data_IF_387015371565
#
_entry.id   IF_387015371565
#
_cell.length_a   1.000
_cell.length_b   1.000
_cell.length_c   1.000
_cell.angle_alpha   90.00
_cell.angle_beta   90.00
_cell.angle_gamma   90.00
#
_symmetry.space_group_name_H-M   'P 1'
#
loop_
_entity.id
_entity.type
_entity.pdbx_description
1 polymer ?
#
# COMPACT_ATOMS: atom_id res chain seq x y z
N UNK A 1 -8.36 15.31 1.70
CA UNK A 1 -8.26 13.85 1.54
C UNK A 1 -7.47 13.08 1.00
N UNK A 2 -6.40 13.01 1.68
CA UNK A 2 -5.05 12.11 2.01
C UNK A 2 -5.79 10.53 1.97
N UNK A 3 -5.59 9.11 0.70
CA UNK A 3 -5.97 8.03 1.25
C UNK A 3 -4.51 7.10 1.43
N UNK A 4 -4.92 6.50 2.38
CA UNK A 4 -3.34 5.61 3.10
C UNK A 4 -3.61 4.48 2.88
N UNK A 5 -2.90 3.79 2.35
CA UNK A 5 -2.54 2.55 1.96
C UNK A 5 -1.90 1.36 2.66
N UNK A 6 -2.26 0.28 3.47
CA UNK A 6 -1.11 -0.39 4.49
C UNK A 6 -1.68 -1.54 3.74
N UNK A 7 -0.13 -2.26 3.74
CA UNK A 7 0.16 -3.46 3.38
C UNK A 7 1.39 -3.80 3.54
N UNK A 8 1.61 -5.36 4.35
CA UNK A 8 2.47 -6.27 5.22
C UNK A 8 2.82 -7.15 4.19
N UNK A 9 4.86 -7.20 4.61
CA UNK A 9 5.11 -8.05 3.87
C UNK A 9 6.39 -8.51 5.20
N UNK A 10 5.96 -9.34 5.40
CA UNK A 10 7.02 -10.71 6.57
C UNK A 10 6.80 -11.41 6.07
N UNK A 11 8.24 -12.14 6.15
CA UNK A 11 8.80 -13.85 5.75
C UNK A 11 8.23 -14.54 7.39
N UNK A 12 7.68 -14.44 8.14
CA UNK A 12 7.07 -14.97 9.50
C UNK A 12 5.74 -13.90 9.83
N UNK A 13 4.93 -14.73 9.87
CA UNK A 13 3.51 -13.98 10.68
C UNK A 13 4.16 -13.87 12.05
N UNK A 14 4.33 -12.97 12.07
CA UNK A 14 4.89 -12.11 13.27
C UNK A 14 3.52 -11.75 14.40
N UNK A 15 3.29 -12.06 15.71
CA UNK A 15 2.25 -11.60 16.90
C UNK A 15 2.22 -10.55 16.71
N UNK A 16 1.68 -9.35 15.92
CA UNK A 16 1.71 -7.90 16.28
C UNK A 16 0.88 -7.42 14.91
N UNK A 17 1.16 -7.90 13.60
CA UNK A 17 1.20 -7.10 12.20
C UNK A 17 -0.91 -6.64 12.29
N UNK A 18 -1.21 -8.08 12.76
CA UNK A 18 -2.89 -7.79 12.50
C UNK A 18 -3.52 -6.45 13.82
N UNK A 19 -2.44 -6.44 14.80
CA UNK A 19 -2.38 -4.69 15.76
C UNK A 19 -2.13 -3.86 14.99
N UNK A 20 -0.60 -3.64 14.48
CA UNK A 20 -0.63 -2.32 13.62
C UNK A 20 -1.77 -2.25 12.53
N UNK A 21 -1.72 -3.17 11.77
CA UNK A 21 -2.91 -2.73 10.47
C UNK A 21 -4.06 -2.28 11.31
N UNK A 22 -4.73 -2.93 12.39
CA UNK A 22 -5.70 -2.07 12.78
C UNK A 22 -5.68 -0.97 13.45
N UNK A 23 -4.28 -0.43 14.36
CA UNK A 23 -4.11 0.96 14.83
C UNK A 23 -4.27 1.92 13.63
N UNK A 24 -4.03 1.58 12.68
CA UNK A 24 -3.35 2.62 11.53
C UNK A 24 -4.35 2.85 10.38
N UNK A 25 -5.42 1.43 10.62
CA UNK A 25 -6.91 1.83 9.90
C UNK A 25 -7.46 2.39 10.78
N UNK A 26 -7.99 2.03 12.11
CA UNK A 26 -8.30 3.20 12.87
C UNK A 26 -8.26 4.83 12.93
N UNK A 27 -6.63 4.74 12.99
CA UNK A 27 -6.38 5.98 13.58
C UNK A 27 -6.61 6.88 11.97
N UNK A 28 -6.19 6.12 10.51
CA UNK A 28 -6.99 6.63 9.62
C UNK A 28 -8.33 7.00 9.43
N UNK A 29 -8.76 6.09 9.33
CA UNK A 29 -10.48 6.77 9.63
C UNK A 29 -11.14 7.88 10.52
N UNK A 30 -10.50 7.48 11.83
CA UNK A 30 -10.69 8.55 13.19
C UNK A 30 -10.19 10.67 12.53
N UNK A 31 -9.03 10.26 11.41
CA UNK A 31 -8.77 11.28 10.97
C UNK A 31 -9.38 12.14 9.92
N UNK A 32 -10.47 10.63 9.59
CA UNK A 32 -11.34 11.42 8.03
C UNK A 32 -9.94 10.89 7.07
N UNK A 33 -9.73 10.37 7.02
CA UNK A 33 -8.84 9.57 5.72
C UNK A 33 -9.59 8.23 4.94
N UNK A 34 -9.67 8.03 4.07
CA UNK A 34 -9.81 7.26 3.27
C UNK A 34 -8.48 6.05 3.51
N UNK A 35 -9.07 4.64 4.18
CA UNK A 35 -8.43 3.84 4.18
C UNK A 35 -8.34 2.61 3.38
N UNK A 36 -7.21 1.80 2.78
CA UNK A 36 -7.08 1.17 2.02
C UNK A 36 -6.28 0.02 2.40
N UNK A 37 -7.05 -1.31 2.32
CA UNK A 37 -5.99 -2.23 2.72
C UNK A 37 -5.46 -3.15 1.17
N UNK A 38 -4.54 -3.62 1.49
CA UNK A 38 -3.76 -4.22 -0.03
C UNK A 38 -3.28 -5.76 0.82
N UNK A 39 -4.26 -6.75 -0.06
CA UNK A 39 -4.00 -8.35 0.04
C UNK A 39 -2.69 -8.87 -0.67
N UNK A 40 -2.01 -9.47 -0.25
CA UNK A 40 -1.27 -10.42 -1.23
C UNK A 40 -0.01 -9.53 -0.83
N UNK A 41 0.08 -8.42 0.03
CA UNK A 41 1.40 -7.35 -0.42
C UNK A 41 1.94 -6.32 -1.66
N UNK A 42 3.04 -6.71 -2.45
CA UNK A 42 3.12 -6.00 -3.23
C UNK A 42 2.89 -6.71 -4.71
N UNK A 43 1.84 -7.96 -4.46
CA UNK A 43 1.10 -8.88 -5.66
C UNK A 43 0.16 -8.12 -5.26
N UNK A 44 -1.06 -8.09 -4.71
CA UNK A 44 -1.91 -6.79 -4.77
C UNK A 44 -1.81 -5.94 -4.91
N UNK A 45 -0.54 -4.90 -4.90
CA UNK A 45 -0.71 -3.89 -5.70
C UNK A 45 -0.65 -3.92 -6.91
N UNK A 46 0.36 -4.59 -7.50
CA UNK A 46 0.33 -4.67 -8.69
C UNK A 46 -0.52 -4.91 -9.70
N UNK A 47 -1.63 -6.05 -9.12
CA UNK A 47 -2.25 -6.95 -9.40
C UNK A 47 -3.88 -5.52 -9.18
N UNK A 48 -4.04 -4.78 -8.53
CA UNK A 48 -4.73 -4.04 -8.25
C UNK A 48 -6.54 -4.81 -8.03
N UNK A 49 -7.46 -3.71 -8.29
CA UNK A 49 -8.29 -4.56 -8.59
C UNK A 49 -9.17 -5.26 -6.97
N UNK A 50 -9.83 -5.98 -6.76
CA UNK A 50 -10.11 -6.58 -6.15
C UNK A 50 -8.96 -6.65 -4.53
N UNK A 51 -7.66 -6.65 -4.70
CA UNK A 51 -6.58 -6.56 -3.61
C UNK A 51 -6.60 -5.62 -3.20
N UNK A 52 -7.51 -4.29 -3.75
CA UNK A 52 -7.25 -2.99 -2.84
C UNK A 52 -8.40 -2.34 -2.41
N UNK A 53 -8.61 -2.97 -1.13
CA UNK A 53 -10.09 -2.82 -0.34
C UNK A 53 -10.57 -1.68 0.50
N UNK A 54 -11.29 -0.68 0.01
CA UNK A 54 -11.71 -0.16 1.07
C UNK A 54 -11.88 0.09 2.44
N UNK A 55 -11.27 0.20 3.38
CA UNK A 55 -11.85 -0.51 4.79
C UNK A 55 -12.29 0.23 5.83
N UNK A 56 -13.20 -0.27 6.62
CA UNK A 56 -14.11 0.45 7.24
C UNK A 56 -13.59 0.12 8.46
N UNK A 57 -14.11 0.89 9.38
CA UNK A 57 -13.95 0.33 11.22
C UNK A 57 -14.24 -1.47 11.20
N UNK A 58 -15.41 -1.70 10.42
CA UNK A 58 -15.74 -3.44 11.02
C UNK A 58 -14.59 -3.81 10.37
N UNK A 59 -14.16 -3.56 9.09
CA UNK A 59 -13.00 -4.74 8.28
C UNK A 59 -11.28 -4.79 9.40
N UNK A 60 -11.54 -4.20 10.11
CA UNK A 60 -10.30 -4.54 11.45
C UNK A 60 -10.64 -4.85 12.89
N UNK A 61 -12.24 -5.22 13.02
CA UNK A 61 -12.68 -5.47 14.07
C UNK A 61 -12.27 -6.99 14.47
N UNK A 62 -11.98 -7.51 15.36
CA UNK A 62 -11.70 -8.96 15.92
C UNK A 62 -10.47 -9.43 15.39
N UNK A 63 -9.55 -8.31 14.72
CA UNK A 63 -8.20 -9.19 14.10
C UNK A 63 -7.18 -9.82 14.87
N UNK A 64 -6.70 -8.79 16.09
CA UNK A 64 -5.69 -8.94 16.74
C UNK A 64 -5.50 -10.25 17.23
N UNK A 65 -6.61 -11.32 17.83
CA UNK A 65 -6.78 -12.55 18.13
C UNK A 65 -6.26 -13.24 17.25
N UNK A 66 -6.66 -12.58 15.71
CA UNK A 66 -6.00 -13.84 14.52
C UNK A 66 -4.55 -13.58 14.47
N UNK A 67 -4.30 -14.96 14.25
CA UNK A 67 -2.70 -15.29 14.23
C UNK A 67 -2.33 -15.04 12.62
N UNK A 68 -1.26 -14.47 12.74
CA UNK A 68 -0.41 -14.02 10.98
C UNK A 68 -0.93 -12.88 10.83
N UNK A 69 -1.89 -12.56 9.45
CA UNK A 69 -2.12 -11.01 8.84
C UNK A 69 -3.29 -11.44 8.14
N UNK A 70 -4.20 -10.59 8.53
CA UNK A 70 -5.78 -10.67 7.65
C UNK A 70 -5.56 -10.19 6.06
N UNK A 71 -4.22 -9.43 5.61
CA UNK A 71 -4.43 -9.26 4.56
C UNK A 71 -2.96 -10.06 3.91
N UNK A 72 -3.28 -11.09 4.33
CA UNK A 72 -1.62 -12.04 3.43
C UNK A 72 -0.64 -11.52 3.46
N UNK A 73 0.53 -12.42 2.63
CA UNK A 73 1.15 -11.76 3.01
C UNK A 73 2.06 -12.50 0.97
N UNK A 74 2.41 -11.66 0.26
CA UNK A 74 2.97 -12.55 -0.70
C UNK A 74 4.06 -12.69 -1.60
N UNK A 75 5.14 -13.25 -2.02
CA UNK A 75 6.09 -12.67 -2.52
C UNK A 75 5.83 -12.13 -4.23
N UNK A 76 5.85 -10.86 -4.26
CA UNK A 76 5.86 -10.27 -5.86
C UNK A 76 7.37 -10.49 -6.19
N UNK A 77 7.64 -10.92 -7.35
CA UNK A 77 8.85 -10.54 -8.01
C UNK A 77 8.08 -9.38 -9.41
N UNK A 78 7.22 -9.37 -9.83
CA UNK A 78 6.64 -8.18 -10.44
C UNK A 78 7.40 -7.19 -10.06
N UNK A 79 7.04 -6.75 -8.70
CA UNK A 79 7.35 -5.12 -8.12
C UNK A 79 9.00 -4.98 -8.27
N UNK A 80 9.66 -6.04 -8.34
CA UNK A 80 11.04 -5.94 -8.70
C UNK A 80 11.33 -5.26 -9.87
N UNK A 81 10.82 -5.23 -11.36
CA UNK A 81 10.54 -4.47 -12.64
C UNK A 81 10.15 -3.35 -12.39
N UNK A 82 10.56 -2.38 -13.23
CA UNK A 82 10.00 -1.22 -13.53
C UNK A 82 8.57 -1.31 -14.03
N UNK A 83 7.94 -2.37 -15.08
CA UNK A 83 7.11 -2.51 -15.08
C UNK A 83 5.53 -2.96 -14.14
N UNK A 84 6.33 -3.66 -13.33
CA UNK A 84 5.00 -3.91 -11.81
C UNK A 84 4.94 -2.84 -11.30
N UNK A 85 6.12 -1.83 -10.78
CA UNK A 85 5.97 -0.70 -10.14
C UNK A 85 5.21 0.29 -10.56
N UNK A 86 5.50 0.49 -12.03
CA UNK A 86 4.12 1.60 -13.17
C UNK A 86 2.66 0.87 -12.98
N UNK A 87 2.43 -0.62 -12.78
CA UNK A 87 1.12 -0.95 -12.76
C UNK A 87 0.82 -0.43 -11.46
N UNK A 88 1.86 -0.85 -10.52
CA UNK A 88 1.08 -0.88 -9.14
C UNK A 88 0.65 0.90 -8.72
N UNK A 89 1.76 2.28 -9.30
CA UNK A 89 1.52 3.53 -8.82
C UNK A 89 0.32 3.77 -9.94
N UNK A 90 -0.26 3.16 -11.21
CA UNK A 90 -1.12 2.95 -11.82
C UNK A 90 -2.62 2.99 -10.81
N UNK A 91 -2.61 1.75 -10.19
CA UNK A 91 -3.54 1.46 -9.44
C UNK A 91 -3.81 2.10 -8.55
N UNK A 92 -2.65 2.41 -7.48
CA UNK A 92 -3.04 3.63 -6.61
C UNK A 92 -3.51 4.95 -7.07
N UNK A 93 -3.11 5.66 -7.91
CA UNK A 93 -3.65 6.82 -8.42
C UNK A 93 -4.91 6.61 -8.87
N UNK A 94 -5.39 5.87 -10.01
CA UNK A 94 -6.60 4.99 -10.06
C UNK A 94 -8.00 5.61 -8.87
N UNK A 95 -7.02 5.25 -7.94
CA UNK A 95 -8.09 5.09 -6.72
C UNK A 95 -7.96 6.28 -5.94
N UNK A 96 -7.19 7.09 -6.43
CA UNK A 96 -6.57 8.54 -5.52
C UNK A 96 -5.82 8.46 -4.27
N UNK A 97 -5.15 7.38 -4.16
CA UNK A 97 -4.54 6.80 -2.98
C UNK A 97 -2.56 7.52 -3.26
N UNK A 98 -2.83 8.48 -1.96
CA UNK A 98 -1.13 9.42 -1.94
C UNK A 98 -0.74 9.07 -0.79
N UNK A 99 -1.00 8.18 0.21
CA UNK A 99 0.41 7.98 0.97
C UNK A 99 -0.07 6.39 1.26
N UNK A 100 1.45 5.36 1.31
CA UNK A 100 1.97 4.45 1.34
C UNK A 100 2.10 3.69 2.86
N UNK A 101 1.42 3.75 3.66
CA UNK A 101 1.98 3.01 4.96
C UNK A 101 2.35 1.14 4.64
N UNK A 102 3.61 1.00 4.78
CA UNK A 102 4.46 -0.31 4.96
C UNK A 102 5.08 -0.61 6.24
N UNK A 103 3.98 -2.16 6.65
CA UNK A 103 4.47 -2.71 7.91
C UNK A 103 5.05 -4.14 7.23
N UNK A 104 6.60 -3.97 7.55
CA UNK A 104 7.01 -5.17 6.76
C UNK A 104 8.82 -5.32 7.56
N UNK A 105 9.68 -6.51 7.27
CA UNK A 105 11.43 -6.47 7.29
C UNK A 105 12.05 -5.37 6.57
N UNK A 106 13.46 -5.46 6.69
CA UNK A 106 14.20 -4.72 5.63
C UNK A 106 13.58 -4.68 3.88
N UNK A 107 13.55 -5.47 3.70
CA UNK A 107 13.39 -5.69 2.39
C UNK A 107 11.96 -5.12 1.45
N UNK A 108 11.02 -5.25 2.54
CA UNK A 108 10.10 -4.58 1.76
C UNK A 108 10.05 -3.30 2.69
N UNK A 109 10.72 -2.14 3.74
CA UNK A 109 10.78 -1.11 3.37
C UNK A 109 12.19 -0.96 2.21
N UNK A 110 12.84 -1.53 1.92
CA UNK A 110 13.48 -0.88 1.21
C UNK A 110 12.99 -0.85 -0.71
N UNK A 111 12.08 -1.85 -0.50
CA UNK A 111 11.48 -1.92 -1.87
C UNK A 111 10.35 -0.34 -1.87
N UNK A 112 9.60 -0.24 -0.39
CA UNK A 112 8.78 0.68 -0.13
C UNK A 112 9.90 2.41 -0.81
N UNK A 113 10.98 2.29 -0.26
CA UNK A 113 12.08 3.82 -0.29
C UNK A 113 12.28 3.83 -1.71
N UNK A 114 12.94 2.53 -2.36
CA UNK A 114 13.18 2.96 -4.06
C UNK A 114 11.65 3.19 -4.56
N UNK A 115 10.32 2.73 -4.14
CA UNK A 115 8.95 2.67 -5.20
C UNK A 115 8.89 4.33 -4.80
N UNK A 116 9.39 4.89 -3.63
CA UNK A 116 9.26 6.31 -3.23
C UNK A 116 9.89 7.52 -4.01
N UNK A 117 11.08 7.23 -4.02
CA UNK A 117 11.98 7.62 -5.02
C UNK A 117 11.65 7.71 -6.50
N UNK A 118 11.19 6.69 -7.08
CA UNK A 118 10.94 6.52 -8.00
C UNK A 118 9.28 6.99 -8.84
N UNK A 119 9.20 7.50 -7.46
CA UNK A 119 7.44 7.87 -7.67
C UNK A 119 6.92 8.63 -9.08
N UNK A 120 7.97 10.34 -8.47
CA UNK A 120 7.89 11.08 -10.03
C UNK A 120 8.10 10.68 -11.02
N UNK A 121 9.28 9.81 -11.55
CA UNK A 121 9.44 9.16 -12.85
C UNK A 121 8.54 8.47 -13.56
N UNK A 122 8.00 7.52 -12.28
CA UNK A 122 6.40 6.21 -12.45
C UNK A 122 5.39 7.50 -13.12
N UNK A 123 5.02 8.58 -12.77
CA UNK A 123 4.27 9.56 -12.94
C UNK A 123 4.27 10.02 -13.72
N UNK A 124 5.65 10.41 -14.56
CA UNK A 124 6.23 11.17 -15.57
C UNK A 124 5.75 9.88 -16.50
N UNK A 125 5.75 8.86 -16.82
CA UNK A 125 5.64 7.79 -17.69
C UNK A 125 3.93 7.55 -17.49
N UNK A 126 3.74 7.02 -16.52
CA UNK A 126 2.00 7.52 -16.75
C UNK A 126 1.24 8.07 -17.54
N UNK A 127 1.70 9.49 -17.33
CA UNK A 127 0.87 10.68 -17.90
C UNK A 127 1.43 10.76 -19.66
N UNK A 128 2.70 10.00 -19.79
CA UNK A 128 2.83 9.83 -21.66
C UNK A 128 1.80 8.76 -22.08
N UNK A 129 2.00 7.48 -20.76
CA UNK A 129 1.29 6.44 -21.69
C UNK A 129 -0.08 6.28 -21.92
N UNK A 130 -0.90 7.61 -20.48
CA UNK A 130 -2.34 7.80 -20.80
C UNK A 130 -2.38 9.21 -21.36
N UNK A 131 -2.70 9.18 -22.60
CA UNK A 131 -2.77 10.33 -23.67
C UNK A 131 -4.39 10.75 -23.24
N UNK A 132 -4.02 12.04 -22.44
CA UNK A 132 -5.22 12.93 -22.61
C UNK A 132 -6.63 13.38 -21.98
N UNK A 133 -6.31 12.33 -20.99
CA UNK A 133 -7.37 12.69 -19.90
C UNK A 133 -7.42 12.02 -18.31
N UNK A 134 -6.03 12.81 -17.76
CA UNK A 134 -6.02 12.36 -16.18
C UNK A 134 -5.01 13.48 -15.80
N UNK A 135 -5.27 14.03 -15.28
CA UNK A 135 -4.59 15.96 -14.36
C UNK A 135 -4.13 14.98 -13.08
N UNK A 136 -3.36 14.60 -13.41
CA UNK A 136 -2.39 14.05 -11.75
C UNK A 136 -1.96 15.82 -11.39
N UNK A 137 -2.26 16.55 -10.66
CA UNK A 137 -1.63 17.86 -10.24
C UNK A 137 -1.90 17.49 -8.56
N UNK A 138 -0.15 17.31 -8.47
CA UNK A 138 0.21 16.99 -7.33
C UNK A 138 0.81 15.92 -6.43
N UNK A 139 0.56 14.85 -7.14
CA UNK A 139 0.40 13.34 -5.97
C UNK A 139 1.83 13.43 -5.54
N UNK A 140 2.39 13.92 -4.48
CA UNK A 140 3.29 13.59 -3.91
C UNK A 140 3.06 12.38 -2.89
N UNK A 141 4.10 11.04 -3.33
CA UNK A 141 3.96 9.94 -2.37
C UNK A 141 4.11 9.89 -1.05
N UNK A 142 3.78 9.95 0.09
CA UNK A 142 4.36 10.11 1.33
C UNK A 142 4.31 8.36 2.00
N UNK A 143 5.08 8.18 2.10
CA UNK A 143 5.26 6.45 2.47
C UNK A 143 5.76 6.88 4.07
N UNK A 144 4.82 5.80 4.62
CA UNK A 144 5.19 6.10 6.28
C UNK A 144 5.70 4.73 6.31
N UNK A 145 6.78 4.49 6.87
CA UNK A 145 7.29 2.94 7.22
C UNK A 145 7.13 3.05 8.86
N UNK A 146 6.97 2.00 9.64
CA UNK A 146 6.86 2.20 10.72
C UNK A 146 6.51 0.33 10.94
N UNK A 147 7.50 -0.44 11.91
CA UNK A 147 8.62 -0.12 12.83
C UNK A 147 9.20 -1.34 13.08
N UNK A 148 10.32 -1.11 12.97
CA UNK A 148 11.77 -2.77 13.78
C UNK A 148 11.36 -2.52 14.96
N UNK A 149 11.71 -3.96 15.60
CA UNK A 149 11.93 -4.27 16.35
C UNK A 149 13.70 -4.74 16.32
#
# INVERSE_FOLDING_TARGET
LHALCVFNKMLYNSAGMNAAIRAVTRMGIYVGAKVYLVYEGYQGLVDGGDNIKLANWQSVTNIIQLGGTVIGSARCKAFTTREGRLAAAFNLVKRGISNLCVCGGDGSLTGANIFRSEWSGLLDELLKKVCHQMYFKGASLNCIAKMND
#
